data_IF_888169849905
#
_entry.id   IF_888169849905
#
_cell.length_a   1.000
_cell.length_b   1.000
_cell.length_c   1.000
_cell.angle_alpha   90.00
_cell.angle_beta   90.00
_cell.angle_gamma   90.00
#
_symmetry.space_group_name_H-M   'P 1'
#
loop_
_entity.id
_entity.type
_entity.pdbx_description
1 polymer ?
#
# COMPACT_ATOMS: atom_id res chain seq x y z
N UNK A 1 -21.11 2.65 9.52
CA UNK A 1 -20.21 2.52 10.53
C UNK A 1 -19.14 0.89 10.45
N UNK A 2 -17.74 0.88 10.55
CA UNK A 2 -17.62 -0.66 10.75
C UNK A 2 -17.79 -1.58 12.04
N UNK A 3 -18.01 -2.64 11.68
CA UNK A 3 -18.04 -3.69 13.07
C UNK A 3 -17.04 -3.55 13.11
N UNK A 4 -15.93 -3.42 14.59
CA UNK A 4 -14.97 -3.83 15.22
C UNK A 4 -15.04 -4.92 15.44
N UNK A 5 -16.27 -5.87 16.18
CA UNK A 5 -15.80 -7.45 16.03
C UNK A 5 -15.72 -8.31 15.22
N UNK A 6 -16.24 -8.02 14.06
CA UNK A 6 -15.89 -8.63 12.85
C UNK A 6 -15.15 -8.64 11.98
N UNK A 7 -14.05 -7.57 12.14
CA UNK A 7 -12.84 -6.96 11.27
C UNK A 7 -11.64 -7.53 12.06
N UNK A 8 -11.77 -7.72 13.89
CA UNK A 8 -10.84 -7.84 14.51
C UNK A 8 -10.84 -9.48 14.40
N UNK A 9 -12.32 -10.43 14.01
CA UNK A 9 -12.27 -11.96 14.81
C UNK A 9 -11.54 -12.29 12.89
N UNK A 10 -11.89 -11.13 11.66
CA UNK A 10 -10.90 -11.75 10.89
C UNK A 10 -9.31 -11.64 10.68
N UNK A 11 -9.38 -10.62 11.36
CA UNK A 11 -7.35 -10.17 11.29
C UNK A 11 -6.96 -11.24 12.25
N UNK A 12 -7.44 -11.72 13.29
CA UNK A 12 -6.88 -12.87 14.19
C UNK A 12 -7.05 -14.29 13.44
N UNK A 13 -8.07 -14.53 12.37
CA UNK A 13 -8.22 -15.48 11.42
C UNK A 13 -6.93 -15.78 10.54
N UNK A 14 -7.01 -14.72 9.69
CA UNK A 14 -5.41 -14.48 9.15
C UNK A 14 -4.42 -14.51 10.09
N UNK A 15 -4.34 -13.78 10.92
CA UNK A 15 -2.70 -13.71 11.75
C UNK A 15 -2.70 -15.75 11.97
N UNK A 16 -3.36 -16.01 12.73
CA UNK A 16 -3.13 -17.50 12.57
C UNK A 16 -3.09 -18.29 11.67
N UNK A 17 -3.83 -18.24 10.32
CA UNK A 17 -3.41 -18.90 9.05
C UNK A 17 -2.03 -18.43 8.61
N UNK A 18 -1.23 -17.68 8.82
CA UNK A 18 0.13 -17.06 8.69
C UNK A 18 0.61 -17.94 9.76
N UNK A 19 0.66 -17.91 10.57
CA UNK A 19 2.03 -18.35 11.59
C UNK A 19 1.81 -20.24 11.86
N UNK A 20 0.52 -20.85 11.29
CA UNK A 20 0.04 -21.98 11.18
C UNK A 20 1.06 -22.78 9.82
N UNK A 21 1.30 -21.54 8.87
CA UNK A 21 1.91 -22.04 7.10
C UNK A 21 0.63 -22.01 6.62
N UNK A 22 -0.40 -21.89 6.71
CA UNK A 22 -1.54 -22.86 6.01
C UNK A 22 -1.08 -21.86 4.54
N UNK A 23 -2.11 -22.41 3.21
CA UNK A 23 -1.40 -22.16 1.93
C UNK A 23 -1.56 -21.12 1.40
N UNK A 24 -0.73 -20.64 0.82
CA UNK A 24 -1.19 -19.13 -0.10
C UNK A 24 -2.13 -18.95 -0.35
N UNK A 25 -3.28 -19.90 -1.07
CA UNK A 25 -4.48 -19.76 -1.31
C UNK A 25 -5.46 -19.22 -0.25
N UNK A 26 -5.40 -20.20 0.68
CA UNK A 26 -5.87 -20.22 1.80
C UNK A 26 -5.70 -18.60 2.37
N UNK A 27 -4.44 -18.44 2.78
CA UNK A 27 -4.42 -17.42 3.25
C UNK A 27 -4.80 -15.81 2.91
N UNK A 28 -4.55 -16.17 1.06
CA UNK A 28 -4.84 -14.90 0.56
C UNK A 28 -6.54 -14.56 0.55
N UNK A 29 -6.99 -15.96 0.46
CA UNK A 29 -8.62 -15.52 0.53
C UNK A 29 -9.54 -15.03 2.17
N UNK A 30 -8.19 -15.41 3.47
CA UNK A 30 -8.64 -14.49 4.68
C UNK A 30 -7.86 -13.03 4.30
N UNK A 31 -7.30 -12.73 3.79
CA UNK A 31 -6.53 -11.39 3.61
C UNK A 31 -7.93 -10.73 2.78
N UNK A 32 -8.51 -11.06 1.91
CA UNK A 32 -9.17 -10.43 0.91
C UNK A 32 -10.77 -10.43 1.44
N UNK A 33 -11.00 -11.38 2.55
CA UNK A 33 -11.86 -11.26 3.51
C UNK A 33 -11.51 -9.87 4.55
N UNK A 34 -10.85 -10.23 5.46
CA UNK A 34 -10.43 -8.98 6.20
C UNK A 34 -10.13 -7.53 5.79
N UNK A 35 -9.69 -7.24 4.37
CA UNK A 35 -9.66 -5.86 3.54
C UNK A 35 -11.18 -5.80 3.26
N UNK A 36 -11.78 -6.04 2.88
CA UNK A 36 -13.46 -5.99 2.32
C UNK A 36 -14.18 -5.75 3.64
N UNK A 37 -13.82 -6.48 4.87
CA UNK A 37 -14.91 -6.35 5.94
C UNK A 37 -14.16 -4.64 6.57
N UNK A 38 -12.71 -4.40 6.82
CA UNK A 38 -12.16 -3.56 7.21
C UNK A 38 -12.80 -2.03 6.41
N UNK A 39 -12.79 -2.17 4.96
CA UNK A 39 -13.70 -1.12 4.33
C UNK A 39 -14.91 -1.45 4.02
N UNK A 40 -15.46 -1.73 5.05
CA UNK A 40 -16.89 -1.99 5.07
C UNK A 40 -17.53 -1.97 3.68
N UNK A 41 -17.32 -3.49 3.56
CA UNK A 41 -17.70 -4.25 2.02
C UNK A 41 -18.09 -3.39 0.86
N UNK A 42 -17.52 -1.65 0.80
CA UNK A 42 -17.36 -0.63 -0.22
C UNK A 42 -15.90 -0.75 -0.83
N UNK A 43 -16.10 -0.27 -2.05
CA UNK A 43 -15.32 0.61 -2.88
C UNK A 43 -14.42 1.70 -2.24
N UNK A 44 -13.38 2.09 -1.25
CA UNK A 44 -12.93 2.68 -0.81
C UNK A 44 -12.64 4.26 -2.06
N UNK A 45 -12.83 3.90 -3.05
CA UNK A 45 -12.62 4.73 -4.52
C UNK A 45 -13.77 5.75 -4.70
N UNK A 46 -15.00 5.37 -4.23
CA UNK A 46 -16.27 5.88 -4.90
C UNK A 46 -17.70 5.09 -4.03
N UNK A 47 -17.15 4.82 -2.66
CA UNK A 47 -18.07 3.77 -1.81
C UNK A 47 -19.64 3.18 -2.76
N UNK A 48 -19.42 2.26 -4.10
CA UNK A 48 -19.70 1.37 -4.29
C UNK A 48 -19.92 -0.29 -4.01
N UNK A 49 -20.96 -0.52 -3.52
CA UNK A 49 -20.83 -2.23 -3.24
C UNK A 49 -21.07 -3.25 -3.92
N UNK A 50 -20.86 -2.39 -5.44
CA UNK A 50 -21.04 -3.73 -6.64
C UNK A 50 -20.09 -4.20 -6.85
N UNK A 51 -19.52 -5.93 -7.02
CA UNK A 51 -18.53 -6.46 -7.97
C UNK A 51 -17.29 -6.09 -6.82
N UNK A 52 -17.45 -6.25 -6.01
CA UNK A 52 -15.93 -5.73 -4.77
C UNK A 52 -14.92 -6.83 -5.15
N UNK A 53 -13.48 -6.16 -5.22
CA UNK A 53 -11.99 -7.27 -4.81
C UNK A 53 -11.19 -6.24 -4.04
N UNK A 54 -10.88 -7.35 -3.25
CA UNK A 54 -9.33 -6.75 -2.62
C UNK A 54 -8.22 -6.63 -3.60
N UNK A 55 -7.35 -5.25 -3.42
CA UNK A 55 -7.00 -4.71 -4.67
C UNK A 55 -5.18 -4.61 -3.78
N UNK A 56 -4.20 -5.19 -4.09
CA UNK A 56 -2.65 -4.71 -3.65
C UNK A 56 -2.00 -3.77 -4.01
N UNK A 57 -1.65 -2.54 -3.23
CA UNK A 57 -1.34 -0.97 -3.32
C UNK A 57 -0.07 -1.53 -4.10
N UNK A 58 0.80 -2.03 -3.77
CA UNK A 58 1.79 -2.61 -3.87
C UNK A 58 2.12 -4.39 -4.78
N UNK A 59 2.23 -4.54 -5.74
CA UNK A 59 2.01 -5.50 -6.46
C UNK A 59 2.79 -6.84 -5.70
N UNK A 60 2.35 -7.90 -5.60
CA UNK A 60 2.84 -8.86 -4.98
C UNK A 60 3.62 -9.87 -6.02
N UNK A 61 4.18 -9.04 -7.15
CA UNK A 61 5.13 -9.70 -7.92
C UNK A 61 6.37 -8.73 -7.74
N UNK A 62 5.95 -7.13 -7.56
CA UNK A 62 7.24 -6.53 -7.18
C UNK A 62 7.71 -6.42 -5.67
N UNK A 63 6.76 -6.70 -4.92
CA UNK A 63 7.16 -6.99 -3.26
C UNK A 63 6.14 -8.40 -2.43
N UNK A 64 6.84 -9.89 -2.86
CA UNK A 64 6.16 -10.41 -2.43
C UNK A 64 5.81 -10.99 -0.91
N UNK A 65 6.97 -10.39 -0.13
CA UNK A 65 6.78 -10.39 1.32
C UNK A 65 5.93 -9.30 2.04
N UNK A 66 5.32 -8.54 1.20
CA UNK A 66 4.07 -7.34 1.53
C UNK A 66 2.68 -8.29 0.91
N UNK A 67 2.61 -9.41 0.78
CA UNK A 67 1.44 -9.81 -0.02
C UNK A 67 0.45 -9.64 0.83
N UNK A 68 0.52 -10.13 2.45
CA UNK A 68 -0.56 -10.27 3.53
C UNK A 68 -0.42 -9.27 4.71
N UNK A 69 0.33 -7.65 4.10
CA UNK A 69 0.38 -6.83 5.38
C UNK A 69 -1.04 -5.97 4.84
N UNK A 70 -1.53 -5.49 6.13
CA UNK A 70 -3.25 -5.37 6.11
C UNK A 70 -2.96 -3.86 5.25
N UNK A 71 -2.08 -2.81 5.17
CA UNK A 71 -1.90 -1.35 4.68
C UNK A 71 -1.78 -1.80 3.37
N UNK A 72 -1.34 -2.92 3.02
CA UNK A 72 -1.14 -3.13 1.23
C UNK A 72 -2.02 -3.71 0.96
N UNK A 73 -3.73 -3.56 1.52
CA UNK A 73 -4.88 -3.99 0.40
C UNK A 73 -5.79 -2.84 0.40
N UNK A 74 -6.41 -2.65 -0.88
CA UNK A 74 -7.79 -1.57 -0.59
C UNK A 74 -9.04 -2.68 -1.23
N UNK A 75 -10.04 -2.29 -0.97
CA UNK A 75 -11.13 -2.66 -1.56
C UNK A 75 -11.71 -1.79 -2.59
N UNK A 76 -12.02 -2.47 -4.08
CA UNK A 76 -12.29 -1.87 -5.43
C UNK A 76 -13.25 -2.02 -5.74
N UNK A 77 -14.00 -1.53 -6.15
CA UNK A 77 -15.47 -1.89 -7.36
C UNK A 77 -14.46 -2.20 -9.06
N UNK A 78 -15.09 -3.35 -9.35
CA UNK A 78 -14.97 -3.78 -10.32
C UNK A 78 -13.92 -2.32 -11.46
N UNK A 79 -15.18 -1.06 -11.52
CA UNK A 79 -14.87 -0.06 -12.42
C UNK A 79 -13.41 0.41 -11.87
N UNK A 80 -13.24 0.72 -10.95
CA UNK A 80 -12.12 1.55 -10.17
C UNK A 80 -10.86 0.32 -10.19
N UNK A 81 -11.00 -0.87 -9.96
CA UNK A 81 -10.42 -1.93 -10.03
C UNK A 81 -9.57 -1.51 -11.62
N UNK A 82 -10.29 -1.97 -12.49
CA UNK A 82 -10.01 -1.63 -14.01
C UNK A 82 -8.98 -0.30 -14.50
N UNK A 83 -9.72 0.51 -13.44
CA UNK A 83 -8.80 1.98 -13.95
C UNK A 83 -7.64 1.98 -13.53
N UNK A 84 -7.37 1.64 -12.40
CA UNK A 84 -5.97 1.56 -12.09
C UNK A 84 -4.86 0.33 -12.80
N UNK A 85 -6.08 -0.39 -13.43
CA UNK A 85 -4.94 -1.74 -14.31
C UNK A 85 -4.58 -1.13 -15.35
N UNK A 86 -5.94 -0.34 -15.95
CA UNK A 86 -6.26 0.27 -17.51
C UNK A 86 -4.63 0.56 -17.96
N UNK A 87 -3.64 1.48 -17.43
CA UNK A 87 -2.26 1.42 -17.82
C UNK A 87 -1.51 0.72 -18.09
N UNK A 88 -1.47 -0.23 -17.25
CA UNK A 88 -1.25 -1.72 -17.12
C UNK A 88 -1.62 -3.04 -16.37
N UNK A 89 -1.63 -4.24 -17.55
CA UNK A 89 -2.01 -5.49 -16.89
C UNK A 89 -1.07 -6.44 -16.64
N UNK A 90 -0.04 -5.94 -17.12
CA UNK A 90 1.18 -7.30 -17.31
C UNK A 90 2.16 -7.28 -15.77
N UNK A 91 3.34 -8.35 -16.24
CA UNK A 91 4.21 -8.44 -15.36
C UNK A 91 5.18 -7.21 -15.40
N UNK A 92 5.45 -6.47 -14.77
CA UNK A 92 6.78 -5.29 -14.91
C UNK A 92 8.33 -6.29 -15.14
N UNK A 93 9.22 -6.21 -15.64
CA UNK A 93 10.51 -6.73 -16.22
C UNK A 93 10.82 -6.03 -14.95
N UNK A 94 11.03 -6.75 -13.74
CA UNK A 94 12.32 -6.43 -12.94
C UNK A 94 13.89 -5.64 -12.94
N UNK A 95 14.46 -5.97 -13.78
CA UNK A 95 15.23 -5.00 -14.71
C UNK A 95 15.45 -3.95 -14.84
N UNK A 96 14.68 -3.42 -15.22
CA UNK A 96 14.46 -2.23 -15.59
C UNK A 96 14.55 -1.08 -14.29
N UNK A 97 14.75 0.43 -14.28
CA UNK A 97 14.10 1.08 -13.40
C UNK A 97 12.34 1.01 -12.96
N UNK A 98 12.10 1.11 -11.68
CA UNK A 98 10.65 1.56 -10.91
C UNK A 98 9.94 2.43 -11.78
N UNK A 99 9.14 2.21 -12.21
CA UNK A 99 8.04 3.11 -13.48
C UNK A 99 8.49 2.98 -14.60
N UNK A 100 9.67 2.59 -15.30
CA UNK A 100 10.04 2.12 -16.53
C UNK A 100 8.96 1.49 -17.45
N UNK A 101 8.27 0.16 -16.46
CA UNK A 101 6.81 0.40 -17.56
C UNK A 101 5.88 1.01 -16.71
N UNK A 102 4.51 1.05 -17.43
CA UNK A 102 3.73 1.52 -16.78
C UNK A 102 2.87 0.79 -15.41
N UNK A 103 3.83 -0.44 -14.92
CA UNK A 103 2.87 -1.31 -14.09
C UNK A 103 3.39 -0.81 -12.61
N UNK A 104 4.17 -0.15 -12.27
CA UNK A 104 4.60 0.40 -10.87
C UNK A 104 4.32 2.18 -10.87
N UNK A 105 3.39 2.50 -11.05
CA UNK A 105 2.83 4.18 -10.79
C UNK A 105 3.43 4.73 -9.60
N UNK A 106 4.36 4.84 -8.83
CA UNK A 106 3.88 5.69 -7.69
C UNK A 106 2.90 6.92 -7.44
N UNK A 107 2.19 7.49 -8.53
CA UNK A 107 1.21 8.23 -7.97
C UNK A 107 -0.41 7.30 -7.69
N UNK A 108 -0.10 6.43 -8.36
CA UNK A 108 -0.90 5.51 -8.01
C UNK A 108 -1.24 5.14 -6.42
N UNK A 109 0.16 4.57 -6.36
CA UNK A 109 0.91 4.16 -4.41
C UNK A 109 0.11 5.08 -3.87
N UNK A 110 1.09 6.40 -3.88
CA UNK A 110 -0.10 7.67 -3.31
C UNK A 110 -1.09 7.61 -2.68
N UNK A 111 -1.50 7.80 -4.04
CA UNK A 111 -3.21 7.92 -3.84
C UNK A 111 -4.04 6.62 -3.23
N UNK A 112 -3.97 5.18 -3.53
CA UNK A 112 -4.48 4.04 -2.51
C UNK A 112 -3.65 4.31 -1.33
N UNK A 113 -2.49 5.03 -0.72
CA UNK A 113 -2.47 4.80 0.59
C UNK A 113 -2.96 6.07 1.14
N UNK A 114 -3.49 7.12 0.48
CA UNK A 114 -4.17 8.57 0.66
C UNK A 114 -5.86 8.22 0.85
N UNK A 115 -6.05 7.06 -0.05
CA UNK A 115 -7.95 6.60 0.04
C UNK A 115 -7.92 5.58 1.40
N UNK A 116 -6.45 4.69 1.64
CA UNK A 116 -6.71 4.04 2.89
C UNK A 116 -6.48 5.24 4.27
N UNK A 117 -5.62 6.09 4.46
CA UNK A 117 -5.79 6.81 5.48
C UNK A 117 -7.06 7.89 5.82
N UNK A 118 -7.65 8.32 4.68
CA UNK A 118 -8.95 9.04 4.69
C UNK A 118 -10.15 7.92 5.33
N UNK A 119 -10.39 6.92 4.70
CA UNK A 119 -11.32 6.24 5.42
C UNK A 119 -10.95 5.56 6.52
N UNK A 120 -9.54 5.22 7.17
CA UNK A 120 -9.24 5.18 8.19
C UNK A 120 -9.86 5.78 9.39
N UNK A 121 -9.89 7.28 9.11
CA UNK A 121 -9.91 8.67 9.74
C UNK A 121 -11.81 8.20 9.71
N UNK A 122 -12.02 8.55 8.21
CA UNK A 122 -13.52 8.24 8.22
C UNK A 122 -14.39 7.04 8.98
N UNK A 123 -13.78 6.30 9.33
CA UNK A 123 -14.25 4.90 10.35
C UNK A 123 -13.69 4.92 11.35
N UNK A 124 -12.92 5.71 11.78
CA UNK A 124 -12.28 5.79 13.25
C UNK A 124 -11.86 4.99 14.04
N UNK A 125 -10.97 4.32 12.69
CA UNK A 125 -10.02 2.92 12.71
C UNK A 125 -8.51 3.42 12.88
N UNK A 126 -7.85 2.42 14.20
CA UNK A 126 -6.65 2.60 14.19
C UNK A 126 -5.65 2.11 13.26
N UNK A 127 -4.88 3.25 12.59
CA UNK A 127 -4.00 3.20 11.44
C UNK A 127 -3.20 1.85 11.41
N UNK A 128 -2.36 1.61 12.76
CA UNK A 128 -1.54 0.97 12.87
C UNK A 128 -2.07 -0.44 13.28
N UNK A 129 -3.40 -0.79 13.93
CA UNK A 129 -3.99 -1.78 13.85
C UNK A 129 -4.44 -2.59 12.84
N UNK A 130 -4.86 -1.76 11.89
CA UNK A 130 -5.87 -2.38 10.74
C UNK A 130 -5.54 -2.08 9.65
N UNK A 131 -4.49 -0.87 9.69
CA UNK A 131 -3.69 -0.21 8.12
C UNK A 131 -2.46 -1.03 8.12
N UNK A 132 -2.06 -1.70 8.90
CA UNK A 132 -0.05 -2.54 9.22
C UNK A 132 0.40 -2.61 8.16
N UNK A 133 1.86 -2.19 8.03
CA UNK A 133 3.07 -2.22 6.91
C UNK A 133 3.99 -2.56 8.01
N UNK A 134 4.36 -3.64 8.01
CA UNK A 134 5.46 -3.95 8.82
C UNK A 134 6.92 -3.26 8.16
N UNK A 135 7.84 -3.34 8.93
CA UNK A 135 9.42 -2.71 8.65
C UNK A 135 9.88 -2.68 7.61
N UNK A 136 9.94 -4.11 7.22
CA UNK A 136 10.39 -4.72 6.35
C UNK A 136 10.03 -4.20 5.02
N UNK A 137 8.77 -3.37 4.94
CA UNK A 137 7.95 -2.88 4.12
C UNK A 137 8.28 -1.56 3.96
N UNK A 138 8.24 -0.58 4.37
CA UNK A 138 8.68 0.62 5.07
C UNK A 138 10.25 0.75 4.70
N UNK A 139 11.19 -0.18 5.07
CA UNK A 139 12.13 -0.45 4.31
C UNK A 139 12.43 -0.43 2.60
N UNK A 140 11.61 -0.89 2.41
CA UNK A 140 11.57 -0.85 0.79
C UNK A 140 11.11 -0.17 0.32
N UNK A 141 9.83 0.93 0.66
CA UNK A 141 10.02 2.09 0.08
C UNK A 141 10.99 3.41 0.17
N UNK A 142 11.86 2.97 1.58
CA UNK A 142 12.92 3.91 1.64
C UNK A 142 14.12 3.26 1.01
N UNK A 143 14.06 2.43 0.69
CA UNK A 143 15.29 1.99 -0.28
C UNK A 143 14.87 2.52 -1.77
N UNK A 144 13.36 2.46 -2.44
CA UNK A 144 13.19 3.13 -3.13
C UNK A 144 13.42 4.67 -3.60
N UNK A 145 12.88 5.52 -2.58
CA UNK A 145 12.88 7.05 -2.46
C UNK A 145 14.19 7.61 -1.59
N UNK A 146 14.63 6.83 -0.87
CA UNK A 146 15.53 8.01 0.05
C UNK A 146 14.59 8.27 1.36
N UNK A 147 14.44 9.26 1.64
CA UNK A 147 13.32 9.91 2.85
C UNK A 147 13.72 9.35 3.93
N UNK A 148 15.22 8.77 4.48
CA UNK A 148 15.19 8.43 5.52
C UNK A 148 14.36 8.92 7.05
N UNK A 149 14.52 10.48 7.14
CA UNK A 149 13.88 11.05 7.99
C UNK A 149 12.37 10.69 8.18
N UNK A 150 11.76 10.77 7.16
CA UNK A 150 10.33 9.98 6.93
C UNK A 150 10.41 8.87 8.21
N UNK A 151 11.14 7.76 7.59
CA UNK A 151 10.91 6.50 8.50
C UNK A 151 11.46 6.45 9.61
N UNK A 152 12.16 7.61 10.20
CA UNK A 152 12.44 7.99 11.60
C UNK A 152 11.51 8.53 12.32
N UNK A 153 10.47 9.02 11.58
CA UNK A 153 9.26 9.47 11.90
C UNK A 153 8.66 8.30 12.49
N UNK A 154 8.50 7.63 11.50
CA UNK A 154 7.42 6.45 12.15
C UNK A 154 8.09 5.64 12.90
N UNK A 155 8.91 5.57 12.98
CA UNK A 155 9.83 5.04 14.04
C UNK A 155 9.88 5.21 15.46
N UNK A 156 9.61 6.91 15.62
CA UNK A 156 9.17 7.48 16.81
C UNK A 156 7.65 7.47 16.74
N UNK A 157 6.43 7.21 16.43
CA UNK A 157 5.39 7.12 16.56
C UNK A 157 4.61 8.46 16.35
N UNK A 158 5.78 9.10 15.52
CA UNK A 158 4.94 10.66 15.29
C UNK A 158 4.37 10.61 13.91
N UNK A 159 4.40 9.50 12.86
CA UNK A 159 3.64 9.55 11.98
C UNK A 159 3.04 7.94 11.74
N UNK A 160 2.00 7.16 11.36
CA UNK A 160 1.52 6.09 11.03
C UNK A 160 2.15 5.63 10.26
N UNK A 161 2.31 4.50 9.83
CA UNK A 161 2.71 3.45 8.71
C UNK A 161 1.98 3.86 7.64
N UNK A 162 1.04 3.82 7.53
CA UNK A 162 0.28 4.54 5.92
C UNK A 162 0.48 5.92 5.70
N UNK A 163 0.12 6.62 6.89
CA UNK A 163 0.37 8.09 6.05
C UNK A 163 1.82 8.43 6.16
N UNK A 164 3.01 7.87 6.36
CA UNK A 164 4.05 7.06 5.55
C UNK A 164 4.33 6.90 4.50
N UNK A 165 3.32 5.79 4.02
CA UNK A 165 3.34 5.02 2.70
C UNK A 165 2.99 6.44 1.57
N UNK A 166 1.79 6.97 2.15
CA UNK A 166 0.86 8.20 1.58
C UNK A 166 2.16 9.31 1.18
N UNK A 167 3.09 9.58 1.84
CA UNK A 167 4.15 10.78 1.86
C UNK A 167 5.33 10.11 1.18
N UNK A 168 6.15 9.10 1.37
CA UNK A 168 7.18 8.85 1.14
C UNK A 168 6.86 8.74 -0.79
N UNK A 169 5.79 8.15 -1.14
CA UNK A 169 5.44 8.38 -2.70
C UNK A 169 4.65 9.20 -3.19
N UNK A 170 4.61 10.60 -2.92
CA UNK A 170 4.21 11.53 -3.51
C UNK A 170 5.58 12.16 -4.33
N UNK A 171 6.50 12.60 -3.33
CA UNK A 171 7.73 13.12 -4.23
C UNK A 171 9.00 12.37 -4.70
N UNK A 172 9.28 13.18 -6.05
CA UNK A 172 10.35 12.25 -6.74
C UNK A 172 11.12 11.64 -5.97
N UNK A 173 12.21 10.52 -6.34
CA UNK A 173 13.07 9.88 -5.56
C UNK A 173 14.32 10.92 -4.68
N UNK A 174 14.52 10.57 -3.76
CA UNK A 174 15.68 12.02 -3.43
C UNK A 174 16.79 12.15 -4.02
N UNK A 175 17.65 11.05 -4.52
CA UNK A 175 18.22 10.34 -5.91
C UNK A 175 18.60 11.57 -6.80
N UNK A 176 16.88 11.53 -7.61
CA UNK A 176 17.16 12.54 -8.34
C UNK A 176 17.62 13.90 -8.14
N UNK A 177 16.80 14.76 -7.17
CA UNK A 177 17.37 15.79 -6.85
C UNK A 177 18.52 16.30 -6.54
N UNK A 178 19.26 15.10 -5.86
CA UNK A 178 21.11 15.32 -5.38
C UNK A 178 21.34 15.40 -6.79
N UNK A 179 20.71 14.50 -7.87
CA UNK A 179 21.96 14.21 -8.98
C UNK A 179 21.74 15.58 -10.09
N UNK A 180 20.54 15.98 -10.15
CA UNK A 180 20.20 17.67 -10.32
C UNK A 180 20.85 18.74 -9.99
N UNK A 181 20.85 18.49 -9.07
CA UNK A 181 21.67 19.61 -8.05
C UNK A 181 23.27 19.42 -8.20
N UNK A 182 23.31 18.35 -8.15
CA UNK A 182 24.80 18.10 -8.55
C UNK A 182 25.26 18.77 -10.21
N UNK A 183 24.23 18.25 -10.92
CA UNK A 183 24.37 18.52 -12.74
C UNK A 183 24.37 20.30 -12.96
N UNK A 184 23.15 21.32 -12.06
CA UNK A 184 23.17 22.21 -12.00
C UNK A 184 24.32 23.65 -11.79
N UNK A 185 25.26 22.67 -10.71
CA UNK A 185 26.29 23.26 -9.87
C UNK A 185 27.54 22.94 -11.58
N UNK A 186 27.83 21.85 -11.58
CA UNK A 186 28.54 21.46 -12.39
C UNK A 186 28.44 22.27 -13.73
N UNK A 187 27.50 22.93 -14.33
CA UNK A 187 27.29 24.02 -15.58
C UNK A 187 27.22 25.16 -15.04
N UNK A 188 27.15 25.65 -13.79
CA UNK A 188 27.25 26.88 -13.55
C UNK A 188 28.85 27.35 -12.68
N UNK A 189 29.63 26.39 -12.71
CA UNK A 189 31.01 26.18 -12.66
C UNK A 189 31.76 26.10 -13.69
#
# INVERSE_FOLDING_TARGET
>A
MVDSVEIVKYRRALISAIEKGRSYKWTLRLWSRFIKARDSYRCVCCDSMMKLQAHHVIRKTLYPWGVFELGNGVTLCHECHGRIHAQFNGRPNLSLPLGAEQGDDQDEWAFLFGLLRDDAVRQGLDEDEFYYLGDHMLKFFVHCQGYEDLHGMVMRGEMSRIMFAHEIWRPMPQAWYTNLASEIIKLNL
#
